data_IF_968828508700
#
_entry.id   IF_968828508700
#
_cell.length_a   1.000
_cell.length_b   1.000
_cell.length_c   1.000
_cell.angle_alpha   90.00
_cell.angle_beta   90.00
_cell.angle_gamma   90.00
#
_symmetry.space_group_name_H-M   'P 1'
#
loop_
_entity.id
_entity.type
_entity.pdbx_description
1 polymer ?
#
# COMPACT_ATOMS: atom_id res chain seq x y z
N UNK A 1 -35.48 33.13 -17.96
CA UNK A 1 -34.29 33.61 -17.47
C UNK A 1 -33.25 32.53 -16.97
N UNK A 2 -33.77 32.53 -15.56
CA UNK A 2 -33.14 31.56 -14.45
C UNK A 2 -32.99 30.03 -14.86
N UNK A 3 -33.45 29.74 -15.64
CA UNK A 3 -32.94 28.34 -16.24
C UNK A 3 -32.31 28.05 -17.01
N UNK A 4 -32.22 29.24 -17.83
CA UNK A 4 -31.04 29.33 -19.20
C UNK A 4 -29.71 29.98 -17.97
N UNK A 5 -30.05 30.89 -16.67
CA UNK A 5 -28.57 31.13 -16.13
C UNK A 5 -28.13 29.69 -15.47
N UNK A 6 -28.80 28.84 -15.01
CA UNK A 6 -29.00 27.34 -14.08
C UNK A 6 -27.93 26.65 -15.17
N UNK A 7 -28.74 26.28 -16.83
CA UNK A 7 -27.78 25.82 -17.40
C UNK A 7 -26.14 26.63 -17.68
N UNK A 8 -26.20 27.49 -17.84
CA UNK A 8 -24.93 28.11 -17.69
C UNK A 8 -24.13 28.16 -16.81
N UNK A 9 -24.46 27.65 -15.66
CA UNK A 9 -23.80 27.75 -14.34
C UNK A 9 -23.50 25.63 -14.44
N UNK A 10 -24.47 25.08 -14.96
CA UNK A 10 -23.79 23.86 -14.70
C UNK A 10 -22.58 23.33 -15.88
N UNK A 11 -22.32 24.23 -17.32
CA UNK A 11 -22.07 23.84 -17.87
C UNK A 11 -20.67 24.64 -17.89
N UNK A 12 -20.63 25.27 -17.43
CA UNK A 12 -19.56 26.02 -16.88
C UNK A 12 -18.68 25.59 -15.30
N UNK A 13 -19.48 24.76 -14.86
CA UNK A 13 -18.86 23.93 -13.49
C UNK A 13 -18.54 22.64 -14.41
N UNK A 14 -19.07 21.96 -15.35
CA UNK A 14 -18.80 20.69 -16.29
C UNK A 14 -17.40 21.02 -16.71
N UNK A 15 -17.27 22.23 -17.55
CA UNK A 15 -15.77 22.65 -17.84
C UNK A 15 -15.05 22.58 -17.07
N UNK A 16 -15.45 23.47 -15.73
CA UNK A 16 -14.40 23.47 -14.80
C UNK A 16 -13.80 21.99 -14.23
N UNK A 17 -14.71 21.30 -14.28
CA UNK A 17 -14.78 19.90 -13.26
C UNK A 17 -13.26 19.24 -14.23
N UNK A 18 -13.64 19.23 -15.47
CA UNK A 18 -12.25 18.78 -16.20
C UNK A 18 -12.80 17.47 -17.12
N UNK A 19 -11.69 16.61 -17.09
CA UNK A 19 -11.76 15.14 -17.54
C UNK A 19 -11.72 14.52 -16.41
N UNK A 20 -12.41 13.36 -15.86
CA UNK A 20 -12.43 12.19 -14.63
C UNK A 20 -11.04 11.36 -15.34
N UNK A 21 -10.77 11.20 -16.58
CA UNK A 21 -9.80 10.50 -16.97
C UNK A 21 -8.68 11.27 -16.89
N UNK A 22 -7.23 10.81 -16.52
CA UNK A 22 -5.97 11.33 -15.86
C UNK A 22 -5.57 10.90 -17.71
N UNK A 23 -5.22 12.29 -18.36
CA UNK A 23 -4.72 12.56 -19.51
C UNK A 23 -3.29 11.86 -19.38
N UNK A 24 -2.32 11.32 -20.27
CA UNK A 24 -1.04 11.03 -20.16
C UNK A 24 -0.68 12.45 -20.50
N UNK A 25 0.60 12.31 -20.01
CA UNK A 25 1.54 13.58 -19.66
C UNK A 25 2.27 13.75 -21.38
N UNK A 26 2.30 15.10 -20.99
CA UNK A 26 3.14 15.61 -22.61
C UNK A 26 4.37 15.82 -22.70
N UNK A 27 4.92 15.39 -23.62
CA UNK A 27 6.67 15.70 -23.91
C UNK A 27 7.33 17.30 -23.05
N UNK A 28 6.64 17.56 -22.87
CA UNK A 28 7.04 19.45 -22.35
C UNK A 28 6.97 19.08 -20.59
N UNK A 29 5.86 18.34 -20.06
CA UNK A 29 5.46 17.97 -18.58
C UNK A 29 6.66 17.15 -18.21
N UNK A 30 6.89 15.97 -18.90
CA UNK A 30 7.65 15.18 -18.70
C UNK A 30 9.05 15.42 -18.69
N UNK A 31 9.50 16.41 -19.91
CA UNK A 31 10.89 17.20 -19.32
C UNK A 31 10.57 18.22 -18.00
N UNK A 32 9.83 19.08 -18.01
CA UNK A 32 9.89 19.62 -16.97
C UNK A 32 10.26 18.95 -15.74
N UNK A 33 9.18 17.82 -15.68
CA UNK A 33 9.41 16.91 -14.32
C UNK A 33 11.01 16.04 -14.13
N UNK A 34 11.41 15.98 -15.39
CA UNK A 34 12.81 15.48 -15.36
C UNK A 34 14.16 16.23 -14.96
N UNK A 35 13.69 17.67 -15.16
CA UNK A 35 14.42 18.25 -14.62
C UNK A 35 14.46 19.30 -13.64
N UNK A 36 13.30 18.64 -12.85
CA UNK A 36 13.41 19.17 -11.12
C UNK A 36 13.33 17.87 -10.82
N UNK A 37 13.52 17.01 -11.05
CA UNK A 37 13.58 15.62 -10.25
C UNK A 37 14.77 15.31 -9.72
N UNK A 38 15.00 14.56 -8.66
CA UNK A 38 16.18 14.54 -8.23
C UNK A 38 16.52 12.72 -8.63
N UNK A 39 17.70 12.47 -8.87
CA UNK A 39 18.31 11.23 -8.84
C UNK A 39 19.53 11.31 -8.54
N UNK A 40 19.97 10.10 -8.45
CA UNK A 40 21.11 9.60 -7.70
C UNK A 40 22.47 9.52 -8.70
N UNK A 41 23.48 10.40 -8.02
CA UNK A 41 25.16 10.12 -8.63
C UNK A 41 25.92 9.62 -8.18
N UNK A 42 26.99 9.41 -8.37
CA UNK A 42 28.13 8.54 -7.03
C UNK A 42 28.88 9.69 -6.68
N UNK A 43 29.39 9.59 -5.44
CA UNK A 43 30.31 10.71 -4.65
C UNK A 43 31.58 10.64 -5.49
N UNK A 44 32.11 9.32 -5.35
CA UNK A 44 33.61 9.28 -5.88
C UNK A 44 33.78 7.85 -6.86
N UNK A 45 34.66 7.36 -7.28
CA UNK A 45 35.33 6.59 -8.22
C UNK A 45 34.86 5.35 -7.37
N UNK A 46 34.34 4.40 -8.30
CA UNK A 46 33.74 2.99 -7.70
C UNK A 46 34.04 2.23 -8.63
N UNK A 47 34.59 0.92 -8.22
CA UNK A 47 34.96 -0.34 -8.94
C UNK A 47 33.54 -1.11 -9.22
N UNK A 48 33.71 -2.02 -10.12
CA UNK A 48 32.88 -2.99 -10.90
C UNK A 48 32.41 -4.10 -9.54
N UNK A 49 31.64 -4.59 -8.66
CA UNK A 49 31.23 -5.51 -7.84
C UNK A 49 30.97 -4.24 -6.84
N UNK A 50 32.03 -3.02 -6.53
CA UNK A 50 31.05 -2.66 -5.17
C UNK A 50 29.58 -2.84 -4.65
N UNK A 51 29.42 -2.75 -3.22
CA UNK A 51 28.07 -2.55 -2.69
C UNK A 51 28.11 -1.25 -2.07
N UNK A 52 27.14 -0.68 -2.78
CA UNK A 52 26.50 1.00 -2.62
C UNK A 52 26.10 1.03 -1.23
N UNK A 53 26.53 1.87 -0.53
CA UNK A 53 25.91 2.59 0.55
C UNK A 53 25.73 4.12 0.28
N UNK A 54 24.98 4.03 1.61
CA UNK A 54 24.60 5.48 1.92
C UNK A 54 25.68 6.76 1.37
N UNK A 55 26.35 6.09 1.70
CA UNK A 55 28.12 7.19 1.81
C UNK A 55 28.62 7.77 0.47
N UNK A 56 28.50 6.57 -0.82
CA UNK A 56 28.91 6.72 -1.57
C UNK A 56 27.64 7.81 -2.72
N UNK A 57 26.72 7.83 -2.38
CA UNK A 57 25.31 8.73 -3.16
C UNK A 57 25.28 10.30 -2.97
N UNK A 58 25.15 10.52 -3.75
CA UNK A 58 24.71 11.89 -4.36
C UNK A 58 23.57 12.45 -4.40
N UNK A 59 22.83 12.92 -4.36
CA UNK A 59 20.98 13.27 -4.86
C UNK A 59 21.12 14.54 -5.40
N UNK A 60 21.11 14.61 -6.81
CA UNK A 60 21.34 15.94 -7.62
C UNK A 60 19.81 15.96 -8.54
N UNK A 61 20.20 17.26 -9.34
CA UNK A 61 19.02 17.41 -10.38
C UNK A 61 19.85 18.22 -11.86
N UNK A 62 19.41 17.83 -12.83
CA UNK A 62 18.41 17.26 -13.57
C UNK A 62 18.58 15.56 -13.40
N UNK A 63 17.38 15.09 -13.60
CA UNK A 63 17.12 13.55 -13.83
C UNK A 63 17.71 13.28 -15.47
N UNK A 64 18.19 11.92 -15.61
CA UNK A 64 18.33 11.35 -16.99
C UNK A 64 17.04 10.35 -16.84
N UNK A 65 17.31 9.81 -18.27
CA UNK A 65 16.59 8.94 -18.47
C UNK A 65 16.88 7.74 -17.96
N UNK A 66 16.14 6.53 -17.25
CA UNK A 66 16.70 5.54 -17.23
C UNK A 66 17.58 5.50 -15.88
N UNK A 67 17.61 6.96 -15.22
CA UNK A 67 18.63 7.02 -14.27
C UNK A 67 17.99 6.75 -12.82
N UNK A 68 18.58 5.93 -11.76
CA UNK A 68 17.96 6.10 -10.52
C UNK A 68 17.24 6.65 -9.37
N UNK A 69 16.25 6.81 -9.08
CA UNK A 69 15.79 7.75 -8.82
C UNK A 69 16.04 7.45 -7.12
N UNK A 70 15.51 8.98 -5.87
CA UNK A 70 15.60 8.67 -4.37
C UNK A 70 14.91 7.99 -4.07
N UNK A 71 13.69 7.58 -4.36
CA UNK A 71 12.64 6.47 -3.81
C UNK A 71 12.74 4.98 -4.55
N UNK A 72 13.86 4.69 -5.25
CA UNK A 72 14.47 3.50 -5.24
C UNK A 72 15.77 2.94 -4.74
N UNK A 73 15.55 1.66 -3.74
CA UNK A 73 16.61 1.00 -3.04
C UNK A 73 17.88 0.75 -3.47
N UNK A 74 18.63 1.67 -3.51
CA UNK A 74 20.27 1.07 -4.21
C UNK A 74 21.34 0.60 -3.32
N UNK A 75 21.48 1.14 -2.07
CA UNK A 75 21.92 0.36 -1.00
C UNK A 75 21.67 -0.93 -0.18
N UNK A 76 23.08 -1.53 -0.59
CA UNK A 76 23.70 -2.95 -0.91
C UNK A 76 23.25 -3.74 -1.93
N UNK A 77 23.35 -3.12 -3.15
CA UNK A 77 23.35 -3.32 -4.64
C UNK A 77 24.31 -3.27 -5.03
N UNK A 78 24.95 -3.91 -5.81
CA UNK A 78 25.96 -4.28 -6.29
C UNK A 78 26.20 -3.40 -8.00
N UNK A 79 27.68 -2.69 -8.09
CA UNK A 79 28.00 -2.20 -9.45
C UNK A 79 28.24 -3.07 -10.31
N UNK A 80 27.47 -2.61 -11.85
CA UNK A 80 27.85 -4.19 -13.02
C UNK A 80 28.84 -3.35 -13.47
N UNK A 81 29.60 -2.60 -13.39
CA UNK A 81 30.49 -1.77 -14.29
C UNK A 81 31.82 -0.66 -13.07
N UNK A 82 32.71 -0.46 -13.31
CA UNK A 82 33.28 0.66 -12.81
C UNK A 82 32.66 1.92 -13.39
N UNK A 83 32.33 3.23 -12.13
CA UNK A 83 31.62 4.25 -12.36
C UNK A 83 32.78 5.29 -11.83
N UNK A 84 32.85 6.51 -12.30
CA UNK A 84 33.47 7.58 -12.05
C UNK A 84 32.91 8.18 -11.02
N UNK A 85 33.22 9.37 -10.31
CA UNK A 85 32.55 10.41 -9.45
C UNK A 85 31.43 11.32 -10.49
N UNK A 86 30.74 11.55 -9.91
CA UNK A 86 29.73 12.64 -10.22
C UNK A 86 29.36 11.98 -11.58
N UNK A 87 29.44 10.49 -11.79
CA UNK A 87 28.51 10.12 -13.14
C UNK A 87 27.56 9.45 -12.71
N UNK A 88 25.91 9.98 -13.39
CA UNK A 88 24.94 9.43 -13.14
C UNK A 88 24.67 7.77 -12.72
N UNK A 89 23.90 7.52 -11.97
CA UNK A 89 23.61 6.12 -11.28
C UNK A 89 22.00 5.61 -12.31
N UNK A 90 22.62 4.58 -13.21
CA UNK A 90 21.60 4.12 -14.05
C UNK A 90 21.08 2.81 -13.58
N UNK A 91 19.71 2.27 -13.95
CA UNK A 91 19.13 0.89 -13.56
C UNK A 91 20.09 0.03 -14.55
N UNK A 92 20.40 0.23 -15.34
CA UNK A 92 21.43 -0.67 -15.89
C UNK A 92 22.87 -1.01 -15.38
N UNK A 93 23.17 0.01 -14.55
CA UNK A 93 24.60 0.26 -13.71
C UNK A 93 24.56 -0.65 -12.95
N UNK A 94 23.32 -0.92 -11.93
CA UNK A 94 23.12 -2.29 -11.02
C UNK A 94 23.02 -3.25 -11.25
N UNK A 95 23.70 -4.22 -11.03
CA UNK A 95 23.37 -5.93 -11.04
C UNK A 95 21.78 -6.22 -10.59
N UNK A 96 21.38 -7.39 -11.18
CA UNK A 96 20.14 -7.52 -10.90
C UNK A 96 19.70 -7.72 -9.34
N UNK A 97 19.24 -7.25 -8.65
CA UNK A 97 18.83 -8.13 -7.50
C UNK A 97 18.36 -9.33 -7.87
N UNK A 98 18.69 -10.26 -7.20
CA UNK A 98 17.83 -11.89 -7.33
C UNK A 98 16.30 -11.60 -7.38
N UNK A 99 15.53 -11.89 -8.44
CA UNK A 99 14.32 -12.00 -8.62
C UNK A 99 13.68 -11.28 -7.60
N UNK A 100 13.70 -10.15 -7.10
CA UNK A 100 12.77 -9.43 -6.12
C UNK A 100 12.84 -8.17 -6.64
N UNK A 101 12.03 -7.91 -7.93
CA UNK A 101 11.40 -6.70 -8.44
C UNK A 101 10.72 -5.78 -6.93
N UNK A 102 10.94 -4.34 -7.51
CA UNK A 102 10.92 -3.30 -5.89
C UNK A 102 9.11 -3.60 -5.97
N UNK A 103 8.88 -3.74 -4.22
CA UNK A 103 7.46 -3.63 -4.17
C UNK A 103 6.68 -2.58 -4.68
N UNK A 104 6.14 -2.63 -5.36
CA UNK A 104 5.46 -1.75 -6.21
C UNK A 104 4.29 -0.63 -5.57
N UNK A 105 4.96 0.03 -3.96
CA UNK A 105 3.85 0.19 -3.02
C UNK A 105 3.34 1.73 -3.58
N UNK A 106 3.48 2.55 -4.66
CA UNK A 106 2.80 3.52 -5.13
C UNK A 106 1.41 3.42 -5.76
N UNK A 107 1.65 1.83 -6.72
CA UNK A 107 0.31 1.44 -7.18
C UNK A 107 -0.60 0.59 -6.10
N UNK A 108 -0.28 0.21 -5.35
CA UNK A 108 -0.58 -0.62 -3.75
C UNK A 108 -1.51 1.05 -3.59
N UNK A 109 -0.85 1.81 -2.83
CA UNK A 109 -1.37 2.82 -2.01
C UNK A 109 -2.58 3.63 -3.57
N UNK A 110 -2.38 3.78 -4.92
CA UNK A 110 -3.40 4.25 -5.39
C UNK A 110 -4.47 3.36 -5.69
N UNK A 111 -4.44 2.15 -5.28
CA UNK A 111 -5.42 0.81 -5.28
C UNK A 111 -6.30 1.45 -3.93
N UNK A 112 -5.71 1.14 -2.76
CA UNK A 112 -6.46 1.59 -1.82
C UNK A 112 -7.13 2.86 -1.29
N UNK A 113 -6.64 3.82 -1.68
CA UNK A 113 -7.12 4.86 -2.10
C UNK A 113 -8.44 5.05 -3.12
N UNK A 114 -8.36 4.31 -4.01
CA UNK A 114 -9.43 4.06 -5.45
C UNK A 114 -10.55 3.44 -4.47
N UNK A 115 -10.61 2.09 -3.70
CA UNK A 115 -11.35 1.50 -3.37
C UNK A 115 -11.88 2.42 -2.08
N UNK A 116 -11.18 3.22 -1.07
CA UNK A 116 -11.78 3.80 -0.10
C UNK A 116 -12.71 5.14 -1.00
N UNK A 117 -12.10 5.79 -1.80
CA UNK A 117 -13.24 6.53 -2.54
C UNK A 117 -14.20 6.23 -3.36
N UNK A 118 -14.23 4.75 -3.75
CA UNK A 118 -15.51 4.13 -4.14
C UNK A 118 -16.11 4.07 -3.44
N UNK A 119 -16.03 3.36 -1.65
CA UNK A 119 -16.88 2.80 -1.00
C UNK A 119 -17.68 4.25 -0.01
N UNK A 120 -17.04 5.35 -0.50
CA UNK A 120 -17.61 6.85 0.31
C UNK A 120 -17.07 6.98 1.92
N UNK A 121 -16.04 5.97 2.43
CA UNK A 121 -15.65 6.03 3.82
C UNK A 121 -14.73 7.10 4.07
N UNK A 122 -15.05 7.55 4.96
CA UNK A 122 -14.41 8.84 5.84
C UNK A 122 -13.45 7.77 6.69
N UNK A 123 -12.25 8.73 7.00
CA UNK A 123 -11.39 8.61 7.43
C UNK A 123 -10.93 9.56 8.38
N UNK A 124 -10.52 9.56 9.72
CA UNK A 124 -10.21 10.73 10.65
C UNK A 124 -8.36 10.77 9.93
N UNK A 125 -8.44 12.63 10.19
CA UNK A 125 -7.29 13.19 10.12
C UNK A 125 -5.58 12.53 10.58
N UNK A 126 -6.08 11.73 11.75
CA UNK A 126 -5.22 11.34 12.63
C UNK A 126 -5.00 9.55 12.61
N UNK A 127 -5.77 9.41 12.08
CA UNK A 127 -6.18 7.93 11.53
C UNK A 127 -4.63 7.15 11.45
N UNK A 128 -4.06 6.24 12.32
CA UNK A 128 -2.76 5.30 11.65
C UNK A 128 -3.03 4.41 10.52
N UNK A 129 -2.22 4.16 9.33
CA UNK A 129 -2.35 3.63 8.59
C UNK A 129 -1.02 2.56 8.38
N UNK A 130 -1.50 1.26 8.08
CA UNK A 130 -0.52 0.02 8.25
C UNK A 130 -0.59 -0.95 6.96
N UNK A 131 -0.11 -1.27 6.65
CA UNK A 131 -0.20 -2.59 5.57
C UNK A 131 0.75 -3.42 6.19
N UNK A 132 -0.35 -4.33 6.90
CA UNK A 132 0.38 -5.91 7.46
C UNK A 132 0.51 -7.01 6.34
N UNK A 133 1.29 -6.99 6.65
CA UNK A 133 2.06 -8.26 5.82
C UNK A 133 3.04 -8.95 6.15
N UNK A 134 2.12 -10.20 6.07
CA UNK A 134 2.67 -12.03 6.70
C UNK A 134 3.72 -12.61 6.42
N UNK A 135 4.12 -12.50 5.29
CA UNK A 135 5.00 -13.02 4.47
C UNK A 135 5.71 -12.08 3.29
N UNK A 136 6.36 -10.95 4.06
CA UNK A 136 6.53 -9.65 3.56
C UNK A 136 6.20 -8.97 2.56
N UNK A 137 6.80 -7.89 2.93
CA UNK A 137 6.13 -6.44 1.67
C UNK A 137 6.14 -6.98 0.23
N UNK A 138 6.93 -7.85 -0.22
CA UNK A 138 6.63 -8.71 -1.53
C UNK A 138 5.41 -9.32 -2.31
N UNK A 139 5.05 -9.82 -0.65
CA UNK A 139 4.03 -10.60 -1.06
C UNK A 139 2.39 -9.90 -0.83
N UNK A 140 2.37 -8.87 -0.09
CA UNK A 140 0.75 -8.35 0.45
C UNK A 140 0.70 -7.97 -0.72
N UNK A 141 0.19 -8.37 -1.76
CA UNK A 141 -0.96 -7.94 -2.42
C UNK A 141 -2.02 -9.80 -2.81
N UNK A 142 -0.71 -10.57 -2.32
CA UNK A 142 -1.33 -11.83 -2.00
C UNK A 142 -2.14 -12.57 -0.62
N UNK A 143 -1.32 -11.92 0.23
CA UNK A 143 -1.27 -11.71 1.85
C UNK A 143 -1.28 -10.72 2.69
N UNK A 144 -2.08 -10.25 3.17
CA UNK A 144 -2.01 -9.29 3.55
C UNK A 144 -3.96 -8.45 3.93
N UNK A 145 -3.04 -7.09 4.29
CA UNK A 145 -4.12 -6.03 4.65
C UNK A 145 -3.92 -4.93 5.28
N UNK A 146 -5.14 -4.30 4.67
CA UNK A 146 -4.45 -2.28 4.95
C UNK A 146 -5.60 -2.52 6.13
N UNK A 147 -4.76 -1.97 7.30
CA UNK A 147 -5.39 -1.37 8.40
C UNK A 147 -5.58 0.20 8.61
N UNK A 148 -6.64 0.78 9.02
CA UNK A 148 -6.45 2.50 8.86
C UNK A 148 -7.04 1.94 10.69
N UNK A 149 -6.30 2.33 11.74
CA UNK A 149 -6.96 2.72 12.81
C UNK A 149 -6.81 3.93 12.89
N UNK A 150 -8.91 4.23 13.17
CA UNK A 150 -9.33 5.10 13.53
C UNK A 150 -9.09 5.74 15.02
N UNK A 151 -9.56 4.58 16.11
CA UNK A 151 -9.73 4.60 17.35
C UNK A 151 -9.29 3.33 18.26
N UNK A 152 -8.05 3.31 19.09
CA UNK A 152 -7.79 2.39 20.03
C UNK A 152 -7.75 2.76 21.29
N UNK A 153 -8.53 2.21 21.96
CA UNK A 153 -8.85 2.66 23.77
C UNK A 153 -9.59 1.68 24.38
N UNK A 154 -10.40 1.73 25.14
CA UNK A 154 -11.11 0.71 25.45
C UNK A 154 -11.41 -0.33 24.45
N UNK A 155 -12.27 0.12 23.71
CA UNK A 155 -12.54 -0.17 21.89
C UNK A 155 -11.51 0.41 20.70
N UNK A 156 -11.53 -0.50 19.98
CA UNK A 156 -11.05 0.04 18.71
C UNK A 156 -12.00 -0.33 17.30
N UNK A 157 -11.69 0.90 16.62
CA UNK A 157 -12.74 0.98 15.33
C UNK A 157 -11.06 1.52 14.52
N UNK A 158 -11.44 0.38 13.00
CA UNK A 158 -10.18 0.25 12.58
C UNK A 158 -11.51 0.00 10.85
N UNK A 159 -10.62 0.38 9.57
CA UNK A 159 -11.13 0.65 8.38
C UNK A 159 -9.95 -0.34 7.85
N UNK A 160 -10.40 -1.96 7.52
CA UNK A 160 -9.74 -2.57 6.73
C UNK A 160 -9.77 -2.34 5.65
N UNK A 161 -8.72 -2.63 4.36
CA UNK A 161 -9.22 -2.84 2.57
C UNK A 161 -8.27 -3.92 2.35
N UNK A 162 -9.23 -4.50 1.40
CA UNK A 162 -8.49 -5.78 0.68
C UNK A 162 -9.04 -5.25 -0.72
N UNK A 163 -7.28 -5.53 -0.94
CA UNK A 163 -6.87 -5.61 -2.24
C UNK A 163 -7.72 -6.81 -3.17
N UNK A 164 -8.08 -6.62 -4.35
CA UNK A 164 -8.52 -8.03 -5.39
C UNK A 164 -7.88 -8.83 -5.06
N UNK A 165 -8.62 -10.32 -4.50
CA UNK A 165 -7.97 -11.88 -4.75
C UNK A 165 -7.23 -11.51 -3.33
N UNK A 166 -6.85 -10.25 -2.52
CA UNK A 166 -5.96 -10.40 -1.40
C UNK A 166 -6.56 -11.61 -0.51
N UNK A 167 -5.72 -12.23 0.15
CA UNK A 167 -6.52 -12.73 1.77
C UNK A 167 -5.30 -12.64 2.90
N UNK A 168 -6.37 -12.47 4.16
CA UNK A 168 -5.71 -12.80 4.95
C UNK A 168 -5.06 -14.18 5.70
N UNK A 169 -4.07 -13.93 6.90
CA UNK A 169 -3.58 -15.23 7.20
C UNK A 169 -5.13 -15.85 8.32
N UNK A 170 -5.35 -17.26 8.21
CA UNK A 170 -6.08 -17.68 9.04
C UNK A 170 -5.53 -17.63 10.68
N UNK A 171 -6.23 -17.05 11.62
CA UNK A 171 -5.59 -16.76 13.04
C UNK A 171 -6.70 -16.75 14.08
N UNK A 172 -6.75 -16.15 15.31
CA UNK A 172 -7.51 -15.96 16.12
C UNK A 172 -6.50 -15.08 16.90
N UNK A 173 -7.82 -14.20 17.99
CA UNK A 173 -7.47 -13.61 19.05
C UNK A 173 -7.65 -14.53 20.26
N UNK A 174 -6.88 -14.63 21.61
CA UNK A 174 -6.90 -14.77 22.83
C UNK A 174 -8.06 -13.91 23.57
N UNK A 175 -8.29 -12.98 23.69
CA UNK A 175 -8.97 -11.88 24.33
C UNK A 175 -9.83 -10.90 23.54
N UNK A 176 -9.66 -9.97 22.18
CA UNK A 176 -9.68 -9.63 21.13
C UNK A 176 -11.07 -10.18 20.50
N UNK A 177 -12.48 -9.73 21.13
CA UNK A 177 -13.94 -9.81 20.46
C UNK A 177 -14.00 -8.61 18.89
N UNK A 178 -13.96 -8.86 17.85
CA UNK A 178 -14.59 -8.20 16.48
C UNK A 178 -15.80 -8.51 15.80
N UNK A 179 -16.31 -7.35 15.63
CA UNK A 179 -17.40 -7.69 14.45
C UNK A 179 -16.58 -6.94 13.33
N UNK A 180 -17.52 -7.20 12.27
CA UNK A 180 -16.74 -6.74 10.95
C UNK A 180 -17.91 -6.42 10.45
N UNK A 181 -17.80 -5.42 9.88
CA UNK A 181 -19.14 -4.85 8.60
C UNK A 181 -18.53 -4.44 7.28
N UNK A 182 -18.92 -5.05 6.53
CA UNK A 182 -18.75 -4.96 4.85
C UNK A 182 -19.27 -3.40 4.98
N UNK A 183 -18.82 -2.64 3.96
CA UNK A 183 -19.04 -0.99 3.57
C UNK A 183 -19.33 -1.35 2.52
N UNK A 184 -18.40 -1.81 1.50
CA UNK A 184 -18.74 -1.51 0.27
C UNK A 184 -17.61 -3.28 -0.37
N UNK A 185 -18.00 -3.96 -1.66
CA UNK A 185 -17.44 -5.03 -2.35
C UNK A 185 -17.81 -6.46 -2.16
N UNK A 186 -16.93 -7.11 -1.89
CA UNK A 186 -17.23 -8.16 -1.67
C UNK A 186 -16.36 -9.50 -0.87
N UNK A 187 -16.47 -9.80 0.14
CA UNK A 187 -15.81 -10.61 1.75
C UNK A 187 -16.23 -11.75 1.84
N UNK A 188 -15.71 -12.53 1.58
CA UNK A 188 -15.69 -14.11 2.26
C UNK A 188 -14.88 -14.15 3.85
N UNK A 189 -15.98 -14.65 4.57
CA UNK A 189 -15.35 -14.88 6.17
C UNK A 189 -15.20 -16.31 6.23
N UNK A 190 -13.69 -16.99 6.85
CA UNK A 190 -14.05 -18.69 7.14
C UNK A 190 -13.95 -18.50 8.57
N UNK A 191 -14.88 -19.32 9.20
CA UNK A 191 -14.96 -19.17 11.22
C UNK A 191 -15.25 -20.12 11.55
N UNK A 192 -13.79 -21.14 11.87
CA UNK A 192 -13.83 -22.13 12.44
C UNK A 192 -14.18 -23.18 10.79
N UNK A 193 -13.48 -23.02 10.33
CA UNK A 193 -13.77 -23.57 8.80
C UNK A 193 -14.47 -23.46 8.28
N UNK A 194 -16.06 -22.46 8.50
CA UNK A 194 -17.32 -22.42 7.67
C UNK A 194 -16.96 -21.44 7.30
N UNK A 195 -17.49 -21.06 5.91
CA UNK A 195 -17.75 -19.80 5.13
C UNK A 195 -19.14 -19.42 5.11
N UNK A 196 -18.59 -17.92 5.23
CA UNK A 196 -19.81 -17.02 5.32
C UNK A 196 -19.30 -15.94 4.58
N UNK A 197 -20.32 -15.74 3.61
CA UNK A 197 -20.23 -14.51 2.61
C UNK A 197 -21.50 -12.95 3.13
N UNK A 198 -20.16 -12.06 3.04
CA UNK A 198 -21.25 -10.64 3.29
C UNK A 198 -21.53 -9.74 1.99
N UNK A 199 -22.42 -9.13 2.58
CA UNK A 199 -23.27 -8.64 1.16
C UNK A 199 -22.56 -7.22 1.88
N UNK A 200 -22.65 -5.94 1.11
CA UNK A 200 -22.00 -4.46 1.84
C UNK A 200 -23.58 -4.48 3.19
N UNK A 201 -23.51 -3.62 4.22
CA UNK A 201 -23.93 -3.74 5.33
C UNK A 201 -24.34 -4.67 6.33
N UNK A 202 -23.81 -6.04 5.94
CA UNK A 202 -23.73 -7.06 6.57
C UNK A 202 -22.50 -6.74 7.71
N UNK A 203 -23.20 -7.79 8.70
CA UNK A 203 -21.92 -7.56 10.29
C UNK A 203 -21.99 -8.96 10.35
N UNK A 204 -20.60 -9.59 11.24
CA UNK A 204 -20.21 -11.14 11.26
C UNK A 204 -19.66 -10.78 12.99
N UNK A 205 -19.60 -11.25 13.59
CA UNK A 205 -18.99 -11.42 14.70
C UNK A 205 -17.78 -12.29 15.09
N UNK A 206 -16.69 -12.08 15.69
CA UNK A 206 -16.06 -13.37 15.95
C UNK A 206 -15.28 -12.97 17.08
N UNK A 207 -15.67 -14.07 18.09
CA UNK A 207 -15.01 -14.08 19.57
C UNK A 207 -14.24 -14.63 19.66
N UNK A 208 -13.65 -14.56 20.81
CA UNK A 208 -12.05 -14.81 21.41
C UNK A 208 -12.41 -16.40 21.31
N UNK A 209 -10.72 -16.91 20.59
CA UNK A 209 -10.82 -17.72 20.14
C UNK A 209 -11.15 -18.64 18.53
N UNK A 210 -12.10 -17.77 18.33
CA UNK A 210 -12.31 -18.16 16.80
C UNK A 210 -11.50 -18.06 15.99
N UNK A 211 -11.20 -19.19 15.14
CA UNK A 211 -10.46 -18.90 14.08
C UNK A 211 -11.20 -18.15 12.90
N UNK A 212 -10.43 -17.47 12.17
CA UNK A 212 -10.79 -17.20 11.19
C UNK A 212 -10.00 -16.20 10.42
N UNK A 213 -10.04 -16.50 8.65
CA UNK A 213 -9.42 -15.63 7.51
C UNK A 213 -10.49 -14.98 7.14
N UNK A 214 -9.82 -13.38 6.14
CA UNK A 214 -10.84 -13.07 5.12
C UNK A 214 -10.67 -13.11 4.00
N UNK A 215 -10.95 -13.24 2.80
CA UNK A 215 -10.31 -12.83 1.22
C UNK A 215 -11.82 -12.27 0.27
N UNK A 216 -10.80 -11.43 -0.35
CA UNK A 216 -12.29 -10.54 -0.92
C UNK A 216 -11.18 -11.08 -2.84
N UNK A 217 -12.22 -11.43 -4.03
CA UNK A 217 -12.33 -11.36 -5.09
C UNK A 217 -11.87 -10.05 -5.60
N UNK A 218 -13.19 -9.36 -5.64
CA UNK A 218 -12.92 -8.01 -6.26
C UNK A 218 -12.18 -6.92 -6.00
N UNK A 219 -12.15 -6.82 -4.65
CA UNK A 219 -11.64 -6.07 -3.43
C UNK A 219 -12.66 -5.54 -2.29
N UNK A 220 -12.84 -5.46 -1.18
CA UNK A 220 -13.32 -4.83 0.30
C UNK A 220 -12.80 -3.92 0.54
N UNK A 221 -13.98 -3.20 1.24
CA UNK A 221 -14.06 -1.85 2.61
C UNK A 221 -14.74 -2.21 3.28
N UNK A 222 -14.11 -2.47 4.46
CA UNK A 222 -14.72 -3.11 5.75
C UNK A 222 -14.33 -2.40 7.15
N UNK A 223 -15.34 -2.16 7.86
CA UNK A 223 -15.17 -1.65 9.58
C UNK A 223 -15.07 -2.70 10.39
N UNK A 224 -13.95 -2.94 11.33
CA UNK A 224 -13.77 -3.71 12.22
C UNK A 224 -13.97 -3.04 14.07
N UNK A 225 -15.04 -3.05 14.48
CA UNK A 225 -15.66 -3.16 15.45
C UNK A 225 -14.60 -3.56 16.27
N UNK A 226 -13.70 -3.15 17.45
CA UNK A 226 -13.54 -4.78 18.59
C UNK A 226 -13.19 -3.69 19.90
N UNK A 227 -12.97 -4.96 20.72
CA UNK A 227 -12.14 -4.81 22.37
C UNK A 227 -10.94 -3.62 22.26
N UNK A 228 -9.91 -3.15 23.00
CA UNK A 228 -8.79 -3.07 22.77
C UNK A 228 -7.96 -3.54 21.57
N UNK A 229 -7.35 -3.05 20.57
CA UNK A 229 -6.55 -3.96 20.05
C UNK A 229 -5.00 -4.16 20.72
N UNK A 230 -4.76 -5.29 20.72
CA UNK A 230 -3.75 -5.77 21.42
C UNK A 230 -2.47 -6.54 20.38
N UNK A 231 -0.88 -5.87 20.12
CA UNK A 231 -0.27 -6.34 19.03
C UNK A 231 -0.01 -7.41 19.49
N UNK A 232 0.29 -8.37 20.44
CA UNK A 232 0.17 -9.72 20.53
C UNK A 232 -0.75 -10.42 20.91
N UNK A 233 -2.15 -10.21 20.48
CA UNK A 233 -2.93 -10.83 20.81
C UNK A 233 -3.04 -12.06 19.96
N UNK A 234 -2.76 -11.68 18.48
CA UNK A 234 -2.74 -12.55 17.33
C UNK A 234 -2.28 -13.89 17.30
N UNK A 235 -3.21 -14.63 16.99
CA UNK A 235 -2.39 -16.22 17.08
C UNK A 235 -2.42 -16.53 15.74
N UNK A 236 -1.87 -17.13 14.56
CA UNK A 236 -1.19 -17.87 13.23
C UNK A 236 -1.58 -19.30 13.63
N UNK A 237 -2.05 -19.60 11.99
CA UNK A 237 -2.24 -21.62 12.02
C UNK A 237 -0.58 -21.60 11.43
N UNK A 238 -0.25 -20.93 10.26
CA UNK A 238 1.10 -21.17 9.93
C UNK A 238 2.40 -20.63 10.91
N UNK A 239 3.02 -22.02 11.31
CA UNK A 239 4.16 -21.26 11.92
C UNK A 239 5.34 -20.50 11.81
N UNK A 240 5.46 -19.92 10.46
CA UNK A 240 6.42 -19.49 9.94
C UNK A 240 5.52 -17.55 10.41
N UNK A 241 4.46 -17.35 10.52
CA UNK A 241 3.72 -16.36 10.95
C UNK A 241 3.98 -16.26 12.34
N UNK A 242 3.32 -17.22 13.00
CA UNK A 242 3.36 -17.29 14.67
C UNK A 242 4.69 -17.17 15.30
N UNK A 243 6.11 -17.46 14.81
CA UNK A 243 7.61 -17.22 14.94
C UNK A 243 7.73 -15.73 15.08
N UNK A 244 6.96 -15.21 13.71
CA UNK A 244 7.95 -13.88 13.91
C UNK A 244 7.62 -12.81 14.69
N UNK A 245 8.24 -11.89 14.81
CA UNK A 245 7.82 -10.89 15.57
C UNK A 245 6.82 -10.14 15.32
N UNK A 246 5.88 -9.59 16.03
CA UNK A 246 4.79 -8.97 15.33
C UNK A 246 4.70 -7.58 15.29
N UNK A 247 5.92 -7.05 15.29
CA UNK A 247 6.26 -5.65 15.01
C UNK A 247 6.94 -6.02 13.27
N UNK A 248 7.54 -7.08 13.08
CA UNK A 248 8.54 -7.10 11.73
C UNK A 248 7.05 -7.20 10.51
N UNK A 249 5.56 -7.81 10.83
CA UNK A 249 4.47 -8.37 10.26
C UNK A 249 3.80 -7.04 9.82
N UNK A 250 4.22 -5.81 9.81
CA UNK A 250 3.38 -4.99 9.73
C UNK A 250 3.87 -3.59 9.14
#
# INVERSE_FOLDING_TARGET
>A
EQIRSWIRSYKQAEDLLGSYEKKPATSEELGTLRSLKRAVFLKQDLAKGHELTESDLLLAIPSQENQVLVNHSTIGRKLSAKKSALAPLLNSDLTAEGDSKPFPLSSVLFQIRGLLSESRTAINFDAQFELSHHYGINRFREFGTTLITCINRDYAKKILVQLPRQKHPYHFHKVKEETFQLLWGDLELTLDGKKVVLEPGDTCLVKPGVWHKLQSLNGAVMEEISTTYLVSDSCYEDPKIAEMDPVVRK
#
